data_IF_191528522432
#
_entry.id   IF_191528522432
#
_cell.length_a   1.000
_cell.length_b   1.000
_cell.length_c   1.000
_cell.angle_alpha   90.00
_cell.angle_beta   90.00
_cell.angle_gamma   90.00
#
_symmetry.space_group_name_H-M   'P 1'
#
loop_
_entity.id
_entity.type
_entity.pdbx_description
1 polymer ?
#
# COMPACT_ATOMS: atom_id res chain seq x y z
N UNK A 1 9.92 14.01 5.34
CA UNK A 1 8.49 13.17 6.40
C UNK A 1 9.22 13.89 8.24
N UNK A 2 8.67 14.06 8.78
CA UNK A 2 9.07 14.34 9.98
C UNK A 2 9.32 12.44 10.54
N UNK A 3 8.95 11.52 10.41
CA UNK A 3 9.36 10.34 10.62
C UNK A 3 9.93 9.59 9.99
N UNK A 4 10.03 10.09 8.72
CA UNK A 4 11.56 9.46 7.66
C UNK A 4 12.92 9.65 7.76
N UNK A 5 13.31 8.31 7.54
CA UNK A 5 14.65 8.05 7.62
C UNK A 5 15.49 8.07 6.27
N UNK A 6 16.57 8.92 6.09
CA UNK A 6 17.31 8.40 4.66
C UNK A 6 18.41 8.06 4.96
N UNK A 7 19.32 6.93 4.63
CA UNK A 7 21.04 6.92 4.80
C UNK A 7 21.04 6.40 3.65
N UNK A 8 22.70 7.05 3.41
CA UNK A 8 22.99 6.92 2.12
C UNK A 8 24.75 6.87 1.88
N UNK A 9 24.61 5.15 1.22
CA UNK A 9 26.65 4.54 1.19
C UNK A 9 26.64 5.28 -0.54
N UNK A 10 27.74 6.28 -0.36
CA UNK A 10 28.86 6.75 -1.79
C UNK A 10 30.04 6.22 -1.62
N UNK A 11 30.53 5.42 -2.02
CA UNK A 11 31.90 5.16 -2.17
C UNK A 11 32.49 6.24 -3.22
N UNK A 12 33.45 6.58 -3.52
CA UNK A 12 33.93 7.17 -4.62
C UNK A 12 33.97 6.50 -6.08
N UNK A 13 33.45 7.24 -7.30
CA UNK A 13 33.69 6.33 -7.95
C UNK A 13 32.37 5.27 -8.10
N UNK A 14 31.39 5.00 -7.29
CA UNK A 14 30.21 4.18 -7.49
C UNK A 14 29.52 4.05 -8.68
N UNK A 15 28.82 3.33 -9.26
CA UNK A 15 27.84 2.79 -9.82
C UNK A 15 26.39 3.34 -9.48
N UNK A 16 25.60 2.14 -9.61
CA UNK A 16 24.12 2.48 -9.01
C UNK A 16 23.60 2.26 -8.06
N UNK A 17 22.69 2.81 -7.77
CA UNK A 17 21.90 3.34 -6.30
C UNK A 17 20.85 2.39 -6.12
N UNK A 18 21.26 1.53 -5.05
CA UNK A 18 19.91 0.47 -5.07
C UNK A 18 19.27 1.11 -3.84
N UNK A 19 18.12 1.09 -3.47
CA UNK A 19 17.44 1.42 -2.01
C UNK A 19 16.81 0.47 -1.70
N UNK A 20 16.55 -0.17 -0.46
CA UNK A 20 16.00 -1.01 0.45
C UNK A 20 15.45 0.12 1.32
N UNK A 21 14.21 -0.29 1.54
CA UNK A 21 13.19 -0.25 2.30
C UNK A 21 12.84 -0.50 3.78
N UNK A 22 12.51 0.43 4.88
CA UNK A 22 12.46 0.12 6.12
C UNK A 22 11.28 0.48 6.94
N UNK A 23 10.06 -0.25 6.38
CA UNK A 23 8.67 -0.33 7.10
C UNK A 23 8.28 -0.50 8.48
N UNK A 24 8.10 0.44 9.19
CA UNK A 24 7.94 0.51 10.56
C UNK A 24 6.34 1.02 11.35
N UNK A 25 5.86 1.46 10.92
CA UNK A 25 4.57 1.88 11.64
C UNK A 25 3.61 0.16 12.27
N UNK A 26 2.81 0.56 12.90
CA UNK A 26 2.09 -0.43 13.74
C UNK A 26 0.64 -0.17 13.70
N UNK A 27 -0.52 -1.14 13.50
CA UNK A 27 -1.71 -0.57 13.91
C UNK A 27 -2.16 -0.53 15.30
N UNK A 28 -3.31 0.43 15.44
CA UNK A 28 -3.93 0.59 15.96
C UNK A 28 -4.49 -0.39 16.84
N UNK A 29 -3.99 -0.40 18.78
CA UNK A 29 -3.96 -1.62 19.04
C UNK A 29 -3.44 -2.85 19.54
N UNK A 30 -3.42 -3.25 18.01
CA UNK A 30 -2.55 -4.57 17.74
C UNK A 30 -1.38 -4.70 17.45
N UNK A 31 -0.44 -3.21 17.50
CA UNK A 31 1.26 -3.63 17.43
C UNK A 31 1.29 -3.69 15.90
N UNK A 32 2.39 -4.44 15.74
CA UNK A 32 3.25 -5.07 14.85
C UNK A 32 2.32 -6.38 14.03
N UNK A 33 0.81 -6.15 13.78
CA UNK A 33 -0.15 -7.30 13.38
C UNK A 33 -0.11 -7.43 12.40
N UNK A 34 0.57 -6.44 11.36
CA UNK A 34 1.09 -6.82 9.82
C UNK A 34 2.64 -7.32 9.62
N UNK A 35 2.92 -7.21 10.81
CA UNK A 35 4.80 -7.41 10.99
C UNK A 35 5.70 -6.76 10.47
N UNK A 36 5.61 -4.68 10.58
CA UNK A 36 6.52 -3.86 9.77
C UNK A 36 7.60 -4.24 11.02
N UNK A 37 7.93 -4.16 12.08
CA UNK A 37 9.26 -4.77 12.70
C UNK A 37 10.02 -5.49 12.09
N UNK A 38 9.08 -6.79 11.21
CA UNK A 38 10.42 -7.59 10.51
C UNK A 38 11.06 -6.81 9.52
N UNK A 39 9.83 -6.28 8.61
CA UNK A 39 10.34 -5.34 7.82
C UNK A 39 11.62 -4.58 7.88
N UNK A 40 11.36 -3.48 9.01
CA UNK A 40 12.29 -2.42 9.68
C UNK A 40 13.68 -3.53 9.44
N UNK A 41 13.59 -4.48 10.70
CA UNK A 41 14.87 -5.14 11.17
C UNK A 41 15.78 -5.63 9.36
N UNK A 42 14.61 -6.49 8.68
CA UNK A 42 15.04 -7.04 7.91
C UNK A 42 15.91 -5.62 6.67
N UNK A 43 15.21 -4.90 6.47
CA UNK A 43 15.66 -3.31 5.54
C UNK A 43 16.91 -3.42 6.02
N UNK A 44 16.92 -2.78 7.77
CA UNK A 44 18.41 -2.50 8.17
C UNK A 44 19.23 -3.35 7.84
N UNK A 45 18.96 -5.07 8.44
CA UNK A 45 20.29 -6.03 7.72
C UNK A 45 20.97 -5.79 6.61
N UNK A 46 19.64 -6.00 6.06
CA UNK A 46 20.32 -6.10 4.45
C UNK A 46 20.67 -5.07 4.01
N UNK A 47 20.83 -3.46 4.49
CA UNK A 47 20.86 -2.01 4.42
C UNK A 47 22.30 -2.23 4.83
N UNK A 48 23.00 -2.89 6.18
CA UNK A 48 24.45 -3.38 6.86
C UNK A 48 25.16 -4.05 5.96
N UNK A 49 24.35 -5.22 5.83
CA UNK A 49 25.22 -6.12 5.10
C UNK A 49 26.17 -5.81 3.30
N UNK A 50 24.88 -5.20 3.05
CA UNK A 50 25.60 -4.28 1.61
C UNK A 50 26.66 -2.98 2.01
N UNK A 51 26.04 -2.14 2.57
CA UNK A 51 27.04 -1.05 2.76
C UNK A 51 28.63 -1.81 3.10
N UNK A 52 28.48 -2.99 4.17
CA UNK A 52 30.06 -3.55 4.24
C UNK A 52 30.72 -4.08 3.05
N UNK A 53 30.18 -4.06 1.63
CA UNK A 53 30.87 -4.52 0.33
C UNK A 53 30.49 -3.46 -0.42
N UNK A 54 29.54 -2.50 -0.53
CA UNK A 54 29.35 -1.22 -1.41
C UNK A 54 30.59 -0.63 -2.00
N UNK A 55 32.14 -0.42 -0.98
CA UNK A 55 33.23 0.22 -1.68
C UNK A 55 33.82 -1.17 -2.91
N UNK A 56 34.05 -2.03 -2.50
CA UNK A 56 34.78 -3.23 -3.10
C UNK A 56 33.85 -3.68 -4.20
N UNK A 57 32.19 -3.54 -4.29
CA UNK A 57 31.75 -3.80 -5.46
C UNK A 57 31.44 -2.53 -6.37
N UNK A 58 31.94 -1.86 -5.89
CA UNK A 58 31.19 -0.29 -6.58
C UNK A 58 30.11 0.14 -7.14
N UNK A 59 29.33 -0.45 -5.87
CA UNK A 59 27.73 0.27 -6.26
C UNK A 59 27.48 1.32 -4.75
N UNK A 60 26.29 1.66 -4.78
CA UNK A 60 25.82 3.07 -3.96
C UNK A 60 24.67 2.20 -3.14
N UNK A 61 24.50 2.46 -2.42
CA UNK A 61 22.84 1.95 -1.40
C UNK A 61 22.52 3.22 -1.25
N UNK A 62 20.99 2.92 -0.64
CA UNK A 62 19.94 3.81 -0.37
C UNK A 62 19.27 3.67 1.13
N UNK A 63 19.32 3.64 2.45
CA UNK A 63 18.53 2.92 2.87
C UNK A 63 17.34 4.07 3.47
N UNK A 64 16.09 3.73 3.32
CA UNK A 64 15.16 4.65 3.48
C UNK A 64 13.99 3.92 4.61
N UNK A 65 14.16 4.13 5.65
CA UNK A 65 12.84 4.36 7.17
C UNK A 65 11.44 5.15 6.74
N UNK A 66 10.81 4.18 6.27
CA UNK A 66 8.97 4.47 5.49
C UNK A 66 8.49 4.05 6.38
N UNK A 67 7.45 5.28 7.09
CA UNK A 67 6.39 5.62 7.96
C UNK A 67 5.04 5.36 7.45
N UNK A 68 4.37 5.43 7.55
CA UNK A 68 2.12 5.12 7.36
C UNK A 68 1.86 4.74 6.58
N UNK A 69 2.51 3.22 6.89
CA UNK A 69 1.92 2.47 5.34
C UNK A 69 0.86 2.02 5.75
N UNK A 70 -0.01 1.61 6.74
CA UNK A 70 -1.76 1.55 7.10
C UNK A 70 -2.46 2.60 6.90
N UNK A 71 -2.32 3.87 6.77
CA UNK A 71 -3.00 5.01 6.62
C UNK A 71 -2.85 6.19 5.93
N UNK A 72 -1.33 6.74 5.91
CA UNK A 72 -0.79 7.52 5.59
C UNK A 72 -0.16 7.91 3.94
N UNK A 73 0.48 6.68 3.49
CA UNK A 73 0.80 6.77 2.41
C UNK A 73 2.29 7.61 2.24
N UNK A 74 3.29 6.90 3.12
CA UNK A 74 4.50 7.54 3.55
C UNK A 74 5.00 7.61 2.40
N UNK A 75 5.32 6.48 1.42
CA UNK A 75 6.27 6.44 0.14
C UNK A 75 5.95 6.78 -0.67
N UNK A 76 4.27 7.37 -0.66
CA UNK A 76 3.45 8.29 -1.51
C UNK A 76 4.46 9.87 -2.01
N UNK A 77 4.09 10.12 -0.11
CA UNK A 77 4.57 11.67 0.33
C UNK A 77 5.84 11.63 0.35
N UNK A 78 7.00 10.29 0.06
CA UNK A 78 8.56 10.56 0.61
C UNK A 78 8.84 10.44 -1.10
N UNK A 79 8.05 9.82 -1.96
CA UNK A 79 8.14 9.81 -3.67
C UNK A 79 7.89 11.18 -4.20
N UNK A 80 6.79 11.76 -3.83
CA UNK A 80 6.81 13.43 -4.17
C UNK A 80 7.94 14.74 -3.51
N UNK A 81 8.41 14.15 -2.54
CA UNK A 81 9.72 14.95 -2.37
C UNK A 81 10.85 14.51 -2.71
N UNK A 82 10.74 13.37 -3.69
CA UNK A 82 12.14 13.14 -4.43
C UNK A 82 13.13 12.20 -3.29
N UNK A 83 12.42 11.09 -2.70
CA UNK A 83 13.40 10.18 -2.30
C UNK A 83 13.66 9.32 -2.93
N UNK A 84 13.30 8.74 -4.12
CA UNK A 84 13.90 7.88 -5.31
C UNK A 84 14.30 8.66 -6.32
N UNK A 85 14.83 9.52 -6.40
CA UNK A 85 15.51 10.29 -6.96
C UNK A 85 16.82 9.54 -7.54
N UNK A 86 16.91 9.25 -8.90
CA UNK A 86 18.40 8.85 -8.86
C UNK A 86 18.52 7.32 -8.39
N UNK A 87 17.65 6.79 -7.63
CA UNK A 87 17.60 5.57 -7.23
C UNK A 87 16.99 4.33 -8.78
N UNK A 88 17.97 3.60 -8.94
CA UNK A 88 18.17 2.51 -9.96
C UNK A 88 17.08 1.11 -9.70
N UNK A 89 16.96 0.60 -8.26
CA UNK A 89 16.08 -0.50 -8.39
C UNK A 89 15.91 -0.17 -6.91
N UNK A 90 14.32 -0.33 -6.00
CA UNK A 90 14.20 -0.21 -4.74
C UNK A 90 13.59 -2.20 -4.77
N UNK A 91 13.83 -2.40 -3.53
CA UNK A 91 13.34 -3.27 -2.56
C UNK A 91 12.79 -3.29 -1.43
N UNK A 92 11.73 -4.18 -1.12
CA UNK A 92 11.57 -4.62 0.43
C UNK A 92 10.84 -6.18 0.19
N UNK A 93 11.02 -6.62 1.56
CA UNK A 93 10.39 -8.18 1.68
C UNK A 93 9.33 -7.49 2.97
N UNK A 94 8.54 -8.26 3.18
CA UNK A 94 6.98 -8.29 3.64
C UNK A 94 6.41 -9.68 4.48
N UNK A 95 6.94 -9.80 5.78
CA UNK A 95 6.46 -10.95 6.04
C UNK A 95 4.55 -11.19 6.17
N UNK A 96 4.83 -12.84 6.12
CA UNK A 96 3.51 -13.60 6.02
C UNK A 96 3.61 -14.47 6.07
N UNK A 97 2.32 -15.46 6.01
CA UNK A 97 2.44 -17.03 6.48
C UNK A 97 2.95 -17.88 5.38
N UNK A 98 3.36 -17.36 4.42
CA UNK A 98 3.85 -17.92 3.14
C UNK A 98 5.41 -17.11 2.59
N UNK A 99 6.16 -17.99 1.46
CA UNK A 99 6.91 -16.92 0.71
C UNK A 99 6.39 -16.78 0.05
N UNK A 100 6.41 -15.87 -1.01
CA UNK A 100 5.50 -15.25 -2.24
C UNK A 100 6.35 -14.28 -3.17
N UNK A 101 7.26 -14.79 -4.52
CA UNK A 101 7.29 -13.37 -4.95
C UNK A 101 6.73 -12.65 -5.74
N UNK A 102 5.93 -12.79 -5.79
CA UNK A 102 4.62 -11.43 -6.70
C UNK A 102 3.63 -11.81 -6.09
N UNK A 103 3.18 -11.02 -4.84
CA UNK A 103 2.24 -10.59 -4.32
C UNK A 103 1.08 -9.59 -5.00
N UNK A 104 -0.31 -9.94 -5.29
CA UNK A 104 -1.41 -9.08 -6.39
C UNK A 104 -1.41 -7.91 -5.00
N UNK A 105 -0.88 -6.83 -5.34
CA UNK A 105 -1.46 -5.57 -4.46
C UNK A 105 -2.20 -4.48 -5.72
N UNK A 106 -3.37 -3.54 -5.63
CA UNK A 106 -4.03 -3.31 -6.20
C UNK A 106 -4.41 -1.85 -5.61
N UNK A 107 -4.93 -1.42 -6.74
CA UNK A 107 -5.01 0.15 -6.65
C UNK A 107 -5.96 0.72 -5.69
N UNK A 108 -6.12 1.53 -4.86
CA UNK A 108 -7.16 1.93 -3.55
C UNK A 108 -7.38 3.66 -3.96
N UNK A 109 -8.62 4.04 -3.98
CA UNK A 109 -8.62 5.60 -3.19
C UNK A 109 -9.81 5.20 -2.22
N UNK A 110 -9.06 6.62 -1.04
CA UNK A 110 -10.34 6.01 0.21
C UNK A 110 -10.73 7.91 0.48
N UNK A 111 -11.74 8.18 0.30
CA UNK A 111 -12.52 9.24 0.28
C UNK A 111 -13.52 9.85 1.87
N UNK A 112 -13.70 10.55 1.96
CA UNK A 112 -14.37 11.21 2.89
C UNK A 112 -15.85 11.95 2.24
N UNK A 113 -16.50 11.52 2.32
CA UNK A 113 -17.70 12.46 1.73
C UNK A 113 -18.60 13.41 2.76
N UNK A 114 -18.70 14.31 2.53
CA UNK A 114 -19.66 15.10 3.53
C UNK A 114 -20.81 15.65 2.48
N UNK A 115 -22.48 15.51 3.38
CA UNK A 115 -23.68 16.14 2.94
C UNK A 115 -24.01 16.94 4.03
N UNK A 116 -24.17 18.62 3.59
CA UNK A 116 -24.45 19.31 4.47
C UNK A 116 -26.43 19.67 3.48
N UNK A 117 -27.02 20.10 4.94
CA UNK A 117 -28.97 20.30 4.57
C UNK A 117 -28.69 21.45 4.96
N UNK A 118 -30.04 21.46 5.80
CA UNK A 118 -30.78 21.92 6.78
C UNK A 118 -31.67 21.50 7.55
N UNK A 119 -31.53 21.64 8.40
CA UNK A 119 -31.94 21.30 9.88
C UNK A 119 -33.53 21.58 10.07
N UNK A 120 -34.41 20.74 10.55
CA UNK A 120 -36.15 21.65 10.94
C UNK A 120 -36.60 20.25 12.20
N UNK A 121 -37.86 20.78 12.63
CA UNK A 121 -38.20 19.89 13.57
C UNK A 121 -39.47 18.75 12.75
N UNK A 122 -38.83 17.69 12.81
CA UNK A 122 -39.32 16.77 11.88
C UNK A 122 -40.84 16.22 11.93
N UNK A 123 -41.78 16.68 12.76
CA UNK A 123 -43.02 16.73 13.01
C UNK A 123 -43.67 17.43 12.60
N UNK A 124 -43.25 18.89 13.29
CA UNK A 124 -43.85 20.19 12.66
C UNK A 124 -43.61 21.40 11.30
N UNK A 125 -42.60 20.79 10.88
CA UNK A 125 -42.31 21.59 9.72
C UNK A 125 -41.23 21.32 8.87
N UNK A 126 -40.90 19.71 8.79
CA UNK A 126 -39.92 18.82 7.69
C UNK A 126 -40.07 19.68 6.71
N UNK A 127 -41.46 20.77 5.90
CA UNK A 127 -40.71 20.84 4.63
C UNK A 127 -39.44 22.24 4.45
N UNK A 128 -39.45 22.44 5.58
CA UNK A 128 -38.37 23.61 5.58
C UNK A 128 -36.81 22.60 5.65
N UNK A 129 -36.82 21.46 5.85
CA UNK A 129 -35.57 21.04 6.08
C UNK A 129 -35.22 20.18 4.86
N UNK A 130 -34.14 20.33 4.62
CA UNK A 130 -32.81 19.39 3.75
C UNK A 130 -32.18 18.44 4.33
N UNK A 131 -32.48 17.00 4.04
CA UNK A 131 -32.27 16.03 4.79
C UNK A 131 -30.68 15.60 4.54
N UNK A 132 -30.15 15.59 4.90
CA UNK A 132 -28.94 14.95 4.88
C UNK A 132 -28.22 13.79 4.90
N UNK A 133 -28.88 13.11 5.88
CA UNK A 133 -29.16 11.48 6.02
C UNK A 133 -29.88 11.07 4.90
N UNK A 134 -30.73 11.52 4.37
CA UNK A 134 -31.70 10.99 2.76
C UNK A 134 -30.95 10.91 1.75
N UNK A 135 -29.89 12.27 1.68
CA UNK A 135 -28.73 12.33 0.36
C UNK A 135 -27.31 11.41 0.69
N UNK A 136 -27.79 11.00 1.89
CA UNK A 136 -26.39 9.88 1.87
C UNK A 136 -27.04 8.71 1.56
N UNK A 137 -28.11 8.38 2.41
CA UNK A 137 -28.75 6.76 1.91
C UNK A 137 -28.93 6.78 0.42
N UNK A 138 -29.44 8.00 -0.50
CA UNK A 138 -29.91 7.70 -1.84
C UNK A 138 -28.37 7.01 -2.47
N UNK A 139 -27.60 8.16 -2.28
CA UNK A 139 -25.79 8.13 -2.68
C UNK A 139 -25.65 6.68 -2.37
N UNK A 140 -25.54 5.99 -1.14
CA UNK A 140 -25.59 4.59 -0.80
C UNK A 140 -25.89 3.42 -2.07
N UNK A 141 -27.32 3.63 -2.21
CA UNK A 141 -28.62 3.22 -2.77
C UNK A 141 -28.14 3.12 -4.15
N UNK A 142 -27.58 4.23 -5.20
CA UNK A 142 -26.95 4.59 -6.18
C UNK A 142 -25.70 3.73 -6.37
N UNK A 143 -24.83 4.03 -5.39
CA UNK A 143 -23.57 2.97 -5.48
C UNK A 143 -24.14 1.50 -5.35
N UNK A 144 -24.90 0.89 -4.45
CA UNK A 144 -25.35 -0.31 -4.62
C UNK A 144 -25.87 -0.61 -5.80
N UNK A 145 -26.53 0.01 -6.69
CA UNK A 145 -27.14 0.04 -8.41
C UNK A 145 -25.77 -0.40 -8.94
N UNK A 146 -24.88 0.54 -8.51
CA UNK A 146 -23.28 0.30 -9.74
C UNK A 146 -22.51 -0.67 -9.46
N UNK A 147 -22.64 -0.88 -8.04
CA UNK A 147 -22.10 -2.36 -7.99
C UNK A 147 -22.26 -3.51 -9.01
N UNK A 148 -23.98 -3.89 -9.44
CA UNK A 148 -24.58 -4.87 -10.41
C UNK A 148 -23.27 -4.55 -11.81
N UNK A 149 -22.49 -3.26 -11.98
CA UNK A 149 -22.19 -3.08 -13.26
C UNK A 149 -20.21 -2.59 -13.32
N UNK A 150 -19.94 -2.61 -12.32
CA UNK A 150 -18.62 -2.44 -12.07
C UNK A 150 -17.57 -4.08 -12.54
N UNK A 151 -16.66 -4.03 -12.47
CA UNK A 151 -15.89 -5.31 -13.00
C UNK A 151 -15.61 -5.83 -11.77
N UNK A 152 -15.47 -7.55 -12.37
CA UNK A 152 -14.94 -8.70 -10.99
C UNK A 152 -13.80 -8.50 -10.09
N UNK A 153 -12.64 -6.83 -10.74
CA UNK A 153 -11.60 -7.21 -10.14
C UNK A 153 -11.96 -5.55 -8.91
N UNK A 154 -13.22 -4.76 -9.45
CA UNK A 154 -13.31 -3.80 -8.70
C UNK A 154 -14.19 -4.02 -7.21
N UNK A 155 -13.99 -3.21 -6.17
CA UNK A 155 -14.91 -3.08 -5.31
C UNK A 155 -14.92 -1.87 -4.32
N UNK A 156 -16.25 -1.72 -4.00
CA UNK A 156 -16.59 -0.21 -2.82
C UNK A 156 -17.02 -0.57 -1.71
N UNK A 157 -16.54 0.19 -1.14
CA UNK A 157 -17.04 0.03 0.50
C UNK A 157 -17.51 1.08 0.84
N UNK A 158 -18.13 1.66 2.27
CA UNK A 158 -18.31 2.37 2.57
C UNK A 158 -19.33 2.55 4.40
N UNK A 159 -19.32 3.13 4.90
CA UNK A 159 -19.53 3.43 6.32
C UNK A 159 -19.63 4.86 6.36
N UNK A 160 -21.32 5.05 6.86
CA UNK A 160 -21.40 6.52 7.78
C UNK A 160 -20.36 6.61 9.10
N UNK A 161 -20.06 7.77 9.11
CA UNK A 161 -19.49 8.19 10.49
C UNK A 161 -20.43 8.79 11.12
N UNK A 162 -21.03 9.78 10.66
CA UNK A 162 -22.34 10.79 11.66
C UNK A 162 -23.62 10.47 10.66
N UNK A 163 -24.55 10.35 11.42
CA UNK A 163 -25.71 10.04 10.06
C UNK A 163 -27.02 11.34 10.90
N UNK A 164 -26.82 11.81 11.44
CA UNK A 164 -27.90 12.73 12.84
C UNK A 164 -27.61 12.60 13.53
N UNK A 165 -28.57 13.46 14.76
CA UNK A 165 -28.66 13.13 16.34
C UNK A 165 -30.08 12.24 17.37
N UNK A 166 -30.93 12.90 16.40
CA UNK A 166 -31.89 12.27 17.34
C UNK A 166 -33.06 12.94 16.07
N UNK A 167 -34.25 11.33 15.98
CA UNK A 167 -35.37 11.28 14.60
C UNK A 167 -36.08 12.45 14.89
N UNK A 168 -36.53 13.18 15.99
CA UNK A 168 -37.54 14.32 15.93
C UNK A 168 -36.82 15.73 14.91
N UNK A 169 -35.65 15.39 14.50
CA UNK A 169 -34.67 16.57 14.05
C UNK A 169 -34.48 16.10 12.69
N UNK A 170 -34.72 16.84 11.66
CA UNK A 170 -34.40 16.24 9.94
C UNK A 170 -32.90 16.26 10.58
N UNK A 171 -31.78 15.58 10.08
CA UNK A 171 -30.60 15.38 9.69
C UNK A 171 -30.05 16.56 8.80
N UNK A 172 -28.90 17.53 9.20
CA UNK A 172 -28.40 18.34 8.71
C UNK A 172 -27.08 18.59 8.01
N UNK A 173 -26.56 17.36 8.70
CA UNK A 173 -25.10 17.03 8.49
C UNK A 173 -25.16 15.13 8.59
N UNK A 174 -24.23 14.79 7.18
CA UNK A 174 -23.95 13.65 7.20
C UNK A 174 -22.46 13.04 6.94
N UNK A 175 -22.05 12.56 7.19
CA UNK A 175 -20.02 12.46 6.93
C UNK A 175 -20.17 10.63 6.55
N UNK A 176 -19.53 10.07 5.50
CA UNK A 176 -19.45 8.92 4.87
C UNK A 176 -18.19 8.46 4.55
N UNK A 177 -17.40 7.19 5.04
CA UNK A 177 -16.05 7.33 4.23
C UNK A 177 -16.55 6.01 3.31
N UNK A 178 -15.85 6.01 2.12
CA UNK A 178 -15.37 5.21 0.92
C UNK A 178 -13.76 4.39 0.57
N UNK A 179 -13.75 3.71 0.44
CA UNK A 179 -13.06 2.91 -0.31
C UNK A 179 -13.04 2.27 -1.50
N UNK A 180 -12.83 2.76 -2.62
CA UNK A 180 -12.97 2.44 -4.10
C UNK A 180 -11.68 1.78 -4.37
N UNK A 181 -11.78 0.95 -4.82
CA UNK A 181 -10.24 -0.34 -5.37
C UNK A 181 -10.98 -1.02 -6.51
N UNK A 182 -9.48 -1.03 -7.29
CA UNK A 182 -9.62 -1.51 -8.58
C UNK A 182 -8.00 -2.44 -8.89
N UNK A 183 -7.68 -3.17 -10.32
CA UNK A 183 -6.92 -4.07 -10.16
C UNK A 183 -5.48 -3.05 -10.32
N UNK A 184 -5.63 -1.96 -11.45
CA UNK A 184 -4.84 -0.95 -11.41
C UNK A 184 -5.09 0.33 -11.31
N UNK A 185 -4.04 1.39 -10.94
CA UNK A 185 -4.48 2.68 -10.83
C UNK A 185 -4.76 3.35 -12.44
N UNK A 186 -4.55 2.88 -13.08
CA UNK A 186 -5.69 3.12 -14.74
C UNK A 186 -6.83 2.99 -14.77
N UNK A 187 -7.82 1.65 -14.16
CA UNK A 187 -8.71 1.12 -14.01
C UNK A 187 -9.43 1.71 -12.46
N UNK A 188 -8.85 2.28 -11.81
CA UNK A 188 -9.51 2.85 -10.53
C UNK A 188 -9.90 4.52 -10.92
N UNK A 189 -9.35 5.14 -11.71
CA UNK A 189 -9.98 6.77 -11.98
C UNK A 189 -11.23 6.52 -12.08
N UNK A 190 -11.68 6.19 -13.44
CA UNK A 190 -12.95 5.88 -14.12
C UNK A 190 -13.73 5.33 -12.84
N UNK A 191 -13.74 4.33 -12.33
CA UNK A 191 -14.59 3.96 -10.81
C UNK A 191 -14.68 4.83 -9.90
N UNK A 192 -13.55 5.62 -9.68
CA UNK A 192 -13.50 6.61 -8.79
C UNK A 192 -14.89 7.52 -9.50
N UNK A 193 -14.66 8.45 -10.18
CA UNK A 193 -15.49 9.67 -10.76
C UNK A 193 -17.30 8.24 -10.81
N UNK A 194 -17.54 7.73 -11.16
CA UNK A 194 -18.77 6.77 -11.15
C UNK A 194 -19.08 6.99 -10.05
N UNK A 195 -18.25 6.67 -9.20
CA UNK A 195 -18.96 6.38 -7.51
C UNK A 195 -19.20 7.94 -7.04
N UNK A 196 -18.37 8.99 -7.34
CA UNK A 196 -18.64 10.13 -6.76
C UNK A 196 -19.97 10.34 -7.45
N UNK A 197 -19.68 10.21 -8.50
CA UNK A 197 -21.01 10.61 -9.24
C UNK A 197 -22.89 10.19 -9.02
N UNK A 198 -22.53 8.89 -8.59
CA UNK A 198 -23.56 8.19 -7.80
C UNK A 198 -23.77 9.00 -6.62
N UNK A 199 -22.92 9.35 -5.50
CA UNK A 199 -22.87 9.76 -4.31
C UNK A 199 -23.48 11.65 -4.01
N UNK A 200 -22.84 12.29 -5.59
CA UNK A 200 -23.88 13.32 -5.71
C UNK A 200 -25.23 13.63 -6.23
N UNK A 201 -25.27 12.40 -6.92
CA UNK A 201 -26.62 12.52 -7.33
C UNK A 201 -27.75 12.21 -6.31
N UNK A 202 -27.19 11.37 -5.35
CA UNK A 202 -28.02 11.40 -3.77
C UNK A 202 -27.86 12.82 -3.27
N UNK A 203 -27.12 13.55 -3.21
CA UNK A 203 -26.98 15.12 -3.15
C UNK A 203 -28.26 15.95 -3.46
N UNK A 204 -28.11 15.69 -4.95
CA UNK A 204 -28.74 16.53 -5.70
C UNK A 204 -30.73 15.74 -5.59
N UNK A 205 -30.67 14.69 -5.37
CA UNK A 205 -32.36 14.23 -5.26
C UNK A 205 -32.47 14.98 -3.92
N UNK A 206 -31.70 15.10 -2.65
CA UNK A 206 -32.91 15.45 -1.35
C UNK A 206 -32.22 17.34 -1.30
N UNK A 207 -31.44 17.91 -2.53
CA UNK A 207 -31.45 19.10 -1.81
C UNK A 207 -30.50 19.43 -1.05
N UNK A 208 -29.49 18.71 -0.94
CA UNK A 208 -28.69 19.00 -0.32
C UNK A 208 -27.23 19.55 -1.24
N UNK A 209 -25.66 19.76 -0.31
CA UNK A 209 -24.65 20.05 -0.99
C UNK A 209 -23.90 18.56 -0.31
N UNK A 210 -22.93 18.47 -1.41
CA UNK A 210 -22.10 17.36 -1.47
C UNK A 210 -20.35 17.75 -1.26
N UNK A 211 -19.65 17.78 -0.41
CA UNK A 211 -17.90 17.75 -0.58
C UNK A 211 -17.50 17.29 -0.26
N UNK A 212 -16.16 16.07 -0.97
CA UNK A 212 -15.82 15.16 -0.89
C UNK A 212 -13.87 15.47 -0.65
N UNK A 213 -12.92 14.50 0.05
CA UNK A 213 -11.68 15.02 0.00
C UNK A 213 -10.97 13.66 0.25
N UNK A 214 -9.88 13.16 0.12
CA UNK A 214 -9.19 11.92 -0.20
C UNK A 214 -8.72 11.77 1.26
N UNK A 215 -8.75 11.08 2.35
CA UNK A 215 -8.50 10.21 3.38
C UNK A 215 -6.87 10.35 3.75
N UNK A 216 -6.34 9.61 2.50
CA UNK A 216 -4.80 9.12 1.92
C UNK A 216 -4.43 9.56 0.96
N UNK A 217 -3.33 9.57 0.29
CA UNK A 217 -2.57 9.20 -0.74
C UNK A 217 -3.27 8.36 -1.39
N UNK A 218 -3.88 8.08 -2.91
CA UNK A 218 -4.20 6.79 -3.53
C UNK A 218 -2.66 6.18 -3.87
N UNK A 219 -3.09 5.03 -3.39
CA UNK A 219 -2.43 3.70 -3.71
C UNK A 219 -2.49 2.96 -5.21
N UNK A 220 -0.94 3.19 -5.77
CA UNK A 220 -1.06 2.37 -6.98
C UNK A 220 -1.28 1.05 -6.51
N UNK A 221 -1.35 0.34 -8.11
CA UNK A 221 -0.98 -1.13 -7.65
C UNK A 221 0.51 -1.99 -8.03
N UNK A 222 0.86 -2.57 -7.88
CA UNK A 222 2.14 -2.69 -7.57
C UNK A 222 2.93 -3.65 -9.15
N UNK A 223 3.56 -2.53 -9.77
CA UNK A 223 4.63 -3.54 -11.01
C UNK A 223 5.61 -3.97 -10.38
N UNK A 224 5.49 -5.42 -10.31
CA UNK A 224 6.76 -5.95 -9.92
C UNK A 224 7.87 -6.04 -10.81
N UNK A 225 8.91 -5.83 -10.76
CA UNK A 225 9.95 -5.96 -11.92
C UNK A 225 10.91 -7.60 -11.82
N UNK A 226 10.46 -8.16 -12.70
CA UNK A 226 10.33 -9.96 -12.63
C UNK A 226 11.81 -10.22 -13.00
N UNK A 227 12.97 -9.49 -13.73
CA UNK A 227 14.31 -10.24 -13.77
C UNK A 227 14.90 -9.52 -11.95
N UNK A 228 13.85 -8.41 -11.41
CA UNK A 228 14.63 -8.47 -10.14
C UNK A 228 14.22 -8.99 -8.98
N UNK A 229 12.91 -10.15 -8.92
CA UNK A 229 12.33 -11.17 -8.85
C UNK A 229 12.90 -12.13 -8.83
N UNK A 230 13.79 -12.21 -10.16
CA UNK A 230 14.76 -13.71 -10.49
C UNK A 230 15.73 -13.96 -9.25
N UNK A 231 16.44 -12.80 -9.09
CA UNK A 231 17.34 -12.62 -8.95
C UNK A 231 17.69 -12.43 -7.15
N UNK A 232 16.00 -12.20 -6.64
CA UNK A 232 15.82 -12.31 -5.03
C UNK A 232 15.37 -13.42 -4.90
N UNK A 233 14.31 -14.39 -6.07
CA UNK A 233 14.15 -15.86 -6.04
C UNK A 233 15.40 -16.69 -5.58
N UNK A 234 16.57 -16.58 -6.30
CA UNK A 234 17.56 -17.29 -6.63
C UNK A 234 18.21 -17.09 -5.20
N UNK A 235 18.12 -15.96 -4.55
CA UNK A 235 19.06 -15.40 -3.71
C UNK A 235 18.31 -16.32 -2.25
N UNK A 236 17.10 -16.05 -2.48
CA UNK A 236 16.03 -16.57 -0.93
C UNK A 236 16.00 -18.04 -1.32
N UNK A 237 16.04 -18.82 -2.18
CA UNK A 237 15.98 -20.41 -2.94
C UNK A 237 17.61 -20.51 -1.89
N UNK A 238 19.07 -20.42 -2.27
CA UNK A 238 20.24 -20.34 -1.78
C UNK A 238 20.57 -20.18 -0.21
N UNK A 239 19.22 -19.66 0.17
CA UNK A 239 19.22 -19.70 1.91
C UNK A 239 18.34 -20.64 2.37
N UNK A 240 17.66 -21.85 1.77
CA UNK A 240 16.55 -22.86 1.71
C UNK A 240 15.56 -22.26 1.72
N UNK A 241 15.26 -20.99 1.56
CA UNK A 241 13.46 -20.87 1.04
C UNK A 241 13.41 -21.49 0.06
N UNK A 242 11.64 -22.09 0.00
CA UNK A 242 11.22 -22.64 -0.90
C UNK A 242 9.79 -21.25 -1.46
N UNK A 243 10.47 -20.62 -2.25
CA UNK A 243 9.72 -19.09 -2.45
C UNK A 243 8.46 -19.66 -3.81
N UNK A 244 7.74 -19.62 -3.75
CA UNK A 244 6.91 -20.16 -4.78
C UNK A 244 6.27 -18.72 -5.70
N UNK A 245 5.67 -18.83 -6.96
CA UNK A 245 5.01 -18.23 -7.87
C UNK A 245 3.46 -18.14 -7.60
N UNK A 246 2.92 -17.44 -7.26
CA UNK A 246 1.48 -17.49 -7.34
C UNK A 246 0.79 -18.66 -7.94
N UNK A 247 0.05 -19.47 -7.19
CA UNK A 247 -0.42 -20.34 -8.13
C UNK A 247 -1.84 -19.79 -8.46
N UNK A 248 -2.17 -20.35 -9.80
CA UNK A 248 -3.39 -19.85 -10.54
C UNK A 248 -4.49 -19.84 -9.87
N UNK A 249 -5.14 -18.57 -9.95
CA UNK A 249 -6.59 -18.48 -9.68
C UNK A 249 -6.56 -18.08 -7.46
N UNK A 250 -5.13 -18.26 -6.85
CA UNK A 250 -5.43 -17.75 -5.65
C UNK A 250 -4.02 -16.39 -5.76
N UNK A 251 -5.20 -15.73 -5.38
CA UNK A 251 -4.78 -14.13 -5.03
C UNK A 251 -4.45 -14.09 -3.72
N UNK A 252 -3.44 -13.12 -3.62
CA UNK A 252 -3.19 -12.51 -2.31
C UNK A 252 -2.93 -10.94 -2.33
N UNK A 253 -4.70 -10.48 -2.17
CA UNK A 253 -4.94 -8.72 -2.33
C UNK A 253 -5.00 -8.10 -1.56
N UNK A 254 -4.16 -7.66 -1.43
CA UNK A 254 -3.46 -6.34 -0.56
C UNK A 254 -3.49 -4.61 -1.22
N UNK A 255 -3.53 -3.85 -0.44
CA UNK A 255 -2.99 -2.65 -1.05
C UNK A 255 -1.55 -2.04 -0.09
N UNK A 256 -0.61 -1.53 -0.76
CA UNK A 256 0.48 -0.78 -0.04
C UNK A 256 1.02 0.52 -1.16
N UNK A 257 1.17 1.29 -0.63
CA UNK A 257 1.79 2.28 -1.11
C UNK A 257 3.44 2.27 -1.35
N UNK A 258 3.78 0.71 -1.60
CA UNK A 258 5.22 0.38 -2.61
C UNK A 258 4.61 0.07 -3.81
N UNK A 259 3.14 -0.20 -3.95
CA UNK A 259 2.90 0.02 -5.31
C UNK A 259 3.06 1.33 -6.39
N UNK A 260 2.96 2.36 -5.57
CA UNK A 260 3.52 3.65 -6.03
C UNK A 260 4.96 4.13 -6.18
N UNK A 261 5.87 3.36 -5.34
CA UNK A 261 7.23 3.02 -5.11
C UNK A 261 7.61 2.62 -7.11
N UNK A 262 6.72 1.59 -7.04
CA UNK A 262 6.65 0.28 -8.20
C UNK A 262 6.84 1.27 -9.62
N UNK A 263 6.14 2.10 -9.37
CA UNK A 263 5.63 3.43 -10.60
C UNK A 263 6.70 4.54 -10.80
N UNK A 264 7.55 4.75 -9.88
CA UNK A 264 8.70 5.28 -9.75
C UNK A 264 10.24 4.98 -10.16
N UNK A 265 10.36 3.88 -9.91
CA UNK A 265 11.93 2.79 -9.93
C UNK A 265 11.14 1.11 -10.07
N UNK A 266 11.93 0.58 -10.70
CA UNK A 266 11.93 -1.04 -10.70
C UNK A 266 12.03 -1.61 -9.32
N UNK A 267 11.20 -2.58 -8.79
CA UNK A 267 10.90 -2.61 -7.58
C UNK A 267 9.95 -3.97 -7.52
N UNK A 268 10.73 -4.57 -6.08
CA UNK A 268 9.85 -6.06 -6.24
C UNK A 268 9.57 -5.67 -4.37
N UNK A 269 8.66 -6.40 -4.01
CA UNK A 269 7.99 -6.72 -3.25
C UNK A 269 7.79 -8.31 -2.18
N UNK A 270 8.97 -8.83 -2.45
CA UNK A 270 8.31 -10.22 -2.04
C UNK A 270 7.91 -10.54 -0.51
N UNK A 271 7.06 -11.71 -0.37
CA UNK A 271 6.63 -12.02 0.96
C UNK A 271 7.93 -12.81 1.30
N UNK A 272 7.81 -13.01 2.68
CA UNK A 272 8.87 -13.83 3.51
C UNK A 272 8.29 -14.52 4.83
N UNK A 273 8.12 -16.11 4.97
CA UNK A 273 6.86 -16.56 5.97
C UNK A 273 7.49 -16.49 7.37
N UNK A 274 6.93 -15.72 7.99
CA UNK A 274 7.17 -15.67 9.92
C UNK A 274 6.36 -16.09 10.38
N UNK A 275 4.90 -16.48 10.14
CA UNK A 275 4.34 -17.36 10.54
C UNK A 275 3.80 -18.70 10.27
N UNK A 276 2.64 -19.74 10.77
CA UNK A 276 2.01 -20.81 10.20
C UNK A 276 1.21 -20.22 8.46
N UNK A 277 0.73 -21.11 7.67
CA UNK A 277 -0.18 -20.76 6.81
C UNK A 277 -1.70 -20.34 7.25
N UNK A 278 -1.83 -20.72 8.43
CA UNK A 278 -3.70 -20.36 8.71
C UNK A 278 -3.58 -18.98 9.92
N UNK A 279 -2.13 -18.34 9.72
CA UNK A 279 -2.34 -17.09 10.76
C UNK A 279 -2.77 -16.10 9.87
N UNK A 280 -3.78 -15.20 10.38
CA UNK A 280 -3.92 -14.32 9.24
C UNK A 280 -3.09 -13.01 10.05
N UNK A 281 -3.25 -12.25 8.96
CA UNK A 281 -1.92 -11.01 9.08
C UNK A 281 -3.32 -10.04 9.97
N UNK A 282 -2.67 -9.15 10.35
CA UNK A 282 -3.64 -7.68 11.36
C UNK A 282 -4.42 -8.42 12.22
N UNK A 283 -3.64 -9.48 12.80
CA UNK A 283 -4.09 -10.03 14.17
C UNK A 283 -3.32 -10.03 15.52
N UNK A 284 -3.31 -10.40 16.55
CA UNK A 284 -2.65 -10.18 17.45
C UNK A 284 -1.87 -11.32 17.58
N UNK A 285 -2.36 -12.65 16.73
CA UNK A 285 -1.49 -13.65 16.93
C UNK A 285 -0.54 -13.67 15.81
N UNK A 286 -1.02 -13.06 14.74
CA UNK A 286 0.51 -12.90 13.63
C UNK A 286 1.53 -11.41 14.61
N UNK A 287 1.32 -10.53 15.23
CA UNK A 287 2.06 -9.68 15.85
C UNK A 287 3.30 -10.76 16.78
N UNK A 288 2.51 -11.73 17.82
CA UNK A 288 3.12 -12.78 18.24
C UNK A 288 4.09 -13.47 17.27
N UNK A 289 3.92 -13.97 16.61
CA UNK A 289 4.56 -15.12 15.66
C UNK A 289 5.65 -13.70 14.90
N UNK A 290 5.84 -12.53 14.64
CA UNK A 290 6.14 -11.62 13.74
C UNK A 290 7.15 -10.95 14.89
N UNK A 291 7.26 -11.51 16.29
CA UNK A 291 8.09 -11.05 17.15
C UNK A 291 8.45 -12.08 18.06
N UNK A 292 8.20 -13.29 17.51
CA UNK A 292 8.98 -14.43 17.49
C UNK A 292 10.02 -15.29 17.29
N UNK A 293 10.18 -16.48 17.17
CA UNK A 293 11.80 -17.12 16.52
C UNK A 293 11.34 -17.11 14.92
N UNK A 294 10.20 -17.23 14.49
CA UNK A 294 9.98 -17.04 13.06
C UNK A 294 9.92 -16.11 12.36
N UNK A 295 9.27 -14.80 12.97
CA UNK A 295 9.72 -13.65 12.70
C UNK A 295 11.37 -13.27 12.36
N UNK A 296 11.99 -13.65 13.42
CA UNK A 296 13.95 -13.80 13.46
C UNK A 296 14.25 -13.91 12.56
N UNK A 297 13.84 -15.56 11.99
CA UNK A 297 14.17 -16.32 11.34
C UNK A 297 14.00 -15.14 9.87
N UNK A 298 12.64 -14.63 9.88
CA UNK A 298 12.25 -13.96 9.05
C UNK A 298 12.69 -13.23 7.92
N UNK A 299 13.39 -12.20 9.80
CA UNK A 299 14.19 -10.87 9.38
C UNK A 299 15.83 -11.31 8.66
N UNK A 300 16.38 -12.61 9.48
CA UNK A 300 17.63 -12.70 8.98
C UNK A 300 17.69 -13.55 7.45
N UNK A 301 16.77 -14.02 7.11
CA UNK A 301 17.03 -14.56 5.71
C UNK A 301 16.06 -13.61 4.74
N UNK A 302 15.25 -12.40 5.31
CA UNK A 302 14.95 -11.44 4.14
C UNK A 302 16.19 -10.78 4.11
N UNK A 303 16.55 -10.41 4.73
CA UNK A 303 18.38 -9.35 4.79
C UNK A 303 18.82 -10.03 3.99
N UNK A 304 19.46 -11.43 4.10
CA UNK A 304 20.49 -11.61 3.46
C UNK A 304 20.08 -11.92 2.07
N UNK A 305 18.81 -11.95 1.54
CA UNK A 305 18.26 -12.54 0.31
C UNK A 305 18.42 -10.98 -0.30
N UNK A 306 17.75 -9.98 0.49
CA UNK A 306 18.16 -8.54 -0.28
C UNK A 306 18.99 -7.90 -0.25
N UNK A 307 20.36 -8.14 0.99
CA UNK A 307 21.81 -7.87 0.46
C UNK A 307 22.36 -8.68 -0.48
N UNK A 308 21.80 -9.76 -0.87
CA UNK A 308 22.56 -10.43 -1.93
C UNK A 308 21.99 -9.90 -3.43
N UNK A 309 20.87 -9.73 -3.54
CA UNK A 309 20.46 -9.25 -4.42
C UNK A 309 20.73 -7.77 -4.64
N UNK A 310 21.14 -7.08 -3.80
CA UNK A 310 22.21 -5.68 -3.88
C UNK A 310 23.20 -5.65 -4.39
N UNK A 311 23.98 -7.06 -4.44
CA UNK A 311 25.32 -7.44 -4.51
C UNK A 311 25.62 -7.64 -6.23
N UNK A 312 24.31 -8.77 -6.43
CA UNK A 312 24.10 -9.03 -7.41
C UNK A 312 23.70 -8.18 -8.69
N UNK A 313 22.93 -6.75 -8.37
CA UNK A 313 22.80 -5.90 -9.50
C UNK A 313 24.00 -4.89 -9.35
N UNK A 314 24.83 -4.92 -8.49
CA UNK A 314 26.29 -4.49 -8.63
C UNK A 314 27.50 -4.85 -9.54
N UNK A 315 27.22 -6.53 -9.01
CA UNK A 315 28.30 -7.09 -9.88
C UNK A 315 27.88 -8.32 -10.96
N UNK A 316 27.03 -8.47 -10.93
CA UNK A 316 26.46 -9.13 -12.39
C UNK A 316 26.17 -8.85 -13.17
N UNK A 317 27.36 -8.94 -14.49
CA UNK A 317 26.93 -8.47 -15.93
C UNK A 317 25.52 -8.25 -16.31
N UNK A 318 25.26 -7.28 -16.87
CA UNK A 318 23.87 -7.02 -17.50
C UNK A 318 23.04 -6.81 -16.10
N UNK A 319 22.71 -7.32 -15.31
CA UNK A 319 21.76 -6.90 -13.72
C UNK A 319 20.81 -6.32 -14.37
N UNK A 320 21.65 -4.97 -14.26
CA UNK A 320 20.53 -3.54 -13.88
C UNK A 320 20.78 -3.28 -15.39
N UNK A 321 20.77 -3.42 -16.33
CA UNK A 321 20.52 -3.40 -17.71
C UNK A 321 18.98 -3.67 -18.08
N UNK A 322 19.12 -5.16 -17.77
CA UNK A 322 17.91 -6.22 -17.42
C UNK A 322 16.88 -5.31 -17.00
N UNK A 323 16.84 -5.30 -15.58
CA UNK A 323 16.21 -4.79 -14.38
C UNK A 323 15.80 -3.55 -15.31
N UNK A 324 16.36 -2.32 -15.56
CA UNK A 324 15.75 -0.81 -16.13
C UNK A 324 15.03 -1.30 -17.49
N UNK A 325 15.68 -2.34 -17.90
CA UNK A 325 15.08 -2.65 -20.01
C UNK A 325 13.48 -3.60 -19.20
N UNK A 326 12.93 -3.74 -18.19
CA UNK A 326 11.57 -4.44 -17.89
C UNK A 326 11.27 -3.43 -16.88
N UNK A 327 11.48 -2.14 -16.85
CA UNK A 327 10.64 -0.89 -16.25
C UNK A 327 10.18 -0.05 -17.05
N UNK A 328 8.69 -0.27 -16.58
CA UNK A 328 8.13 0.48 -18.17
C UNK A 328 7.26 1.66 -17.06
N UNK A 329 8.35 3.26 -17.43
CA UNK A 329 7.52 4.38 -16.41
C UNK A 329 6.59 4.95 -16.98
N UNK A 330 5.51 4.88 -15.67
CA UNK A 330 3.78 5.35 -16.32
C UNK A 330 3.87 6.44 -17.15
N UNK A 331 2.89 6.20 -17.98
CA UNK A 331 2.45 7.66 -19.14
C UNK A 331 2.70 9.13 -18.58
#
# INVERSE_FOLDING_TARGET
LETAVAADVEPPGAGAVVAVLCEYDALPRIGHGCGHNVIAAAGLGAGLAAAAVAADAGGRLRVLGTPAEEGGGGKVLMGDRGAFDGVDAAMMVHPAALDLTEPDAIAIASLRVEYVGRGAHAAAQPEQGLNALDAAVLGYNAVAALRQHIQSHERVHGVFLEAGEKPNIVPDHTVAEWYVRSATLASLQPLKERVLACLQGGATAAGCTMTWEPTAPEYSDLRTNRPLVELYRANSAALGRKVDLPAPGRRVTASTDMGNVSYLVPSIHPMVAASPPDVALHSAEFASWAGGAEGDRAVLDGAKAMAMTVVDLWLRPGALAEVRAAFDPAP
#
